data_IF_492088892045
#
_entry.id   IF_492088892045
#
_cell.length_a   1.000
_cell.length_b   1.000
_cell.length_c   1.000
_cell.angle_alpha   90.00
_cell.angle_beta   90.00
_cell.angle_gamma   90.00
#
_symmetry.space_group_name_H-M   'P 1'
#
loop_
_entity.id
_entity.type
_entity.pdbx_description
1 polymer ?
#
# COMPACT_ATOMS: atom_id res chain seq x y z
N UNK A 1 17.15 -18.62 -21.44
CA UNK A 1 16.18 -17.84 -21.73
C UNK A 1 16.25 -16.49 -20.99
N UNK A 2 16.27 -15.23 -21.61
CA UNK A 2 16.00 -13.95 -21.08
C UNK A 2 14.81 -14.14 -20.54
N UNK A 3 14.39 -13.60 -18.82
CA UNK A 3 13.09 -13.16 -18.22
C UNK A 3 12.72 -12.06 -18.74
N UNK A 4 11.32 -12.36 -19.15
CA UNK A 4 11.24 -11.00 -19.79
C UNK A 4 9.76 -10.56 -18.90
N UNK A 5 9.40 -9.05 -18.25
CA UNK A 5 8.07 -8.60 -18.00
C UNK A 5 7.73 -7.75 -18.29
N UNK A 6 6.45 -6.94 -18.44
CA UNK A 6 5.45 -6.44 -18.90
C UNK A 6 5.31 -5.53 -17.73
N UNK A 7 5.24 -4.25 -17.22
CA UNK A 7 4.95 -3.41 -15.83
C UNK A 7 4.21 -2.11 -16.88
N UNK A 8 2.86 -2.28 -16.19
CA UNK A 8 2.13 -0.96 -16.48
C UNK A 8 2.61 0.07 -15.25
N UNK A 9 3.08 1.41 -16.15
CA UNK A 9 3.34 2.38 -14.95
C UNK A 9 2.17 3.41 -15.09
N UNK A 10 1.64 3.69 -13.69
CA UNK A 10 0.64 4.59 -13.84
C UNK A 10 1.02 5.44 -12.75
N UNK A 11 1.38 6.60 -13.71
CA UNK A 11 1.87 8.10 -12.84
C UNK A 11 0.89 8.83 -11.65
N UNK A 12 -0.18 9.00 -12.31
CA UNK A 12 -0.98 9.44 -11.68
C UNK A 12 -0.61 11.16 -11.55
N UNK A 13 -1.28 11.47 -10.76
CA UNK A 13 -1.21 12.83 -9.90
C UNK A 13 -0.37 13.57 -8.85
N UNK A 14 -0.28 14.44 -8.91
CA UNK A 14 0.41 15.17 -7.65
C UNK A 14 2.34 14.99 -7.48
N UNK A 15 2.65 13.95 -6.66
CA UNK A 15 3.64 13.71 -6.36
C UNK A 15 4.49 12.80 -7.51
N UNK A 16 3.34 11.69 -7.80
CA UNK A 16 3.46 10.27 -8.43
C UNK A 16 3.97 10.18 -9.62
N UNK A 17 3.87 11.11 -10.98
CA UNK A 17 4.78 11.02 -11.69
C UNK A 17 6.77 11.39 -11.59
N UNK A 18 6.81 12.09 -9.72
CA UNK A 18 7.84 12.13 -9.49
C UNK A 18 9.26 10.68 -9.06
N UNK A 19 7.69 10.28 -8.27
CA UNK A 19 8.13 9.36 -7.15
C UNK A 19 8.09 8.13 -8.42
N UNK A 20 7.41 8.05 -8.99
CA UNK A 20 7.36 6.84 -10.30
C UNK A 20 8.58 7.10 -11.53
N UNK A 21 9.40 8.14 -11.56
CA UNK A 21 10.01 8.39 -12.24
C UNK A 21 11.78 8.06 -11.78
N UNK A 22 11.74 7.73 -9.84
CA UNK A 22 12.95 7.58 -9.35
C UNK A 22 12.57 5.85 -9.35
N UNK A 23 11.74 4.74 -9.30
CA UNK A 23 11.72 3.64 -9.24
C UNK A 23 11.56 3.27 -10.48
N UNK A 24 11.34 3.85 -11.89
CA UNK A 24 11.82 3.78 -13.75
C UNK A 24 13.14 3.60 -13.27
N UNK A 25 13.92 4.40 -12.65
CA UNK A 25 15.69 4.22 -12.82
C UNK A 25 16.24 3.15 -12.02
N UNK A 26 15.63 2.78 -11.24
CA UNK A 26 15.79 1.65 -10.36
C UNK A 26 15.37 -0.12 -10.99
N UNK A 27 14.58 -0.02 -11.98
CA UNK A 27 13.74 -0.87 -12.52
C UNK A 27 14.70 -1.04 -13.79
N UNK A 28 14.97 -0.13 -14.28
CA UNK A 28 16.45 -0.24 -15.69
C UNK A 28 17.66 -0.41 -15.20
N UNK A 29 18.09 0.24 -14.23
CA UNK A 29 19.52 -0.73 -13.71
C UNK A 29 19.34 -2.12 -13.01
N UNK A 30 18.31 -2.82 -12.49
CA UNK A 30 17.69 -4.08 -12.32
C UNK A 30 17.72 -5.02 -13.80
N UNK A 31 16.89 -4.56 -15.13
CA UNK A 31 17.21 -5.32 -15.67
C UNK A 31 18.51 -4.90 -16.50
N UNK A 32 19.62 -4.06 -16.74
CA UNK A 32 20.71 -4.22 -17.17
C UNK A 32 21.62 -4.72 -16.14
N UNK A 33 21.66 -4.77 -15.25
CA UNK A 33 22.59 -5.90 -14.05
C UNK A 33 22.03 -7.22 -14.08
N UNK A 34 21.13 -7.90 -14.06
CA UNK A 34 20.43 -8.66 -13.74
C UNK A 34 20.07 -9.70 -15.53
N UNK A 35 20.05 -8.99 -16.45
CA UNK A 35 20.01 -9.56 -17.90
C UNK A 35 18.35 -9.44 -18.27
N UNK A 36 17.31 -9.04 -17.34
CA UNK A 36 15.82 -8.91 -17.43
C UNK A 36 15.08 -8.16 -18.19
N UNK A 37 14.75 -8.71 -19.10
CA UNK A 37 14.08 -7.76 -20.51
C UNK A 37 12.90 -6.80 -19.56
N UNK A 38 12.75 -5.49 -19.11
CA UNK A 38 11.58 -5.05 -18.82
C UNK A 38 10.81 -4.04 -19.60
N UNK A 39 9.38 -4.57 -20.04
CA UNK A 39 8.85 -3.51 -20.86
C UNK A 39 8.39 -2.57 -19.85
N UNK A 40 8.39 -1.28 -19.90
CA UNK A 40 8.07 -0.45 -19.24
C UNK A 40 6.40 0.63 -19.94
N UNK A 41 5.23 0.24 -19.85
CA UNK A 41 4.40 1.05 -20.85
C UNK A 41 3.83 1.90 -19.43
N UNK A 42 3.40 3.38 -19.72
CA UNK A 42 3.64 4.00 -19.07
C UNK A 42 1.88 4.43 -19.79
N UNK A 43 1.05 4.95 -19.15
CA UNK A 43 -0.53 4.75 -19.47
C UNK A 43 -1.01 5.99 -18.02
N UNK A 44 -2.29 7.08 -18.80
CA UNK A 44 -2.71 8.30 -17.65
C UNK A 44 -3.80 7.12 -16.98
N UNK A 45 -3.43 8.31 -15.13
CA UNK A 45 -4.47 7.36 -14.88
C UNK A 45 -5.12 9.05 -13.50
N UNK A 46 -6.13 8.63 -13.11
CA UNK A 46 -6.80 9.59 -11.81
C UNK A 46 -7.07 10.83 -12.50
N UNK A 47 -6.75 11.90 -12.12
CA UNK A 47 -7.19 13.17 -12.69
C UNK A 47 -6.29 13.60 -13.96
N UNK A 48 -5.15 13.57 -13.93
CA UNK A 48 -4.41 13.39 -15.56
C UNK A 48 -5.11 12.99 -16.46
N UNK A 49 -5.57 11.80 -16.64
CA UNK A 49 -6.23 11.05 -17.17
C UNK A 49 -7.79 11.72 -17.74
N UNK A 50 -8.46 12.00 -16.31
CA UNK A 50 -9.61 12.76 -16.47
C UNK A 50 -9.43 14.16 -17.46
N UNK A 51 -8.76 14.69 -16.99
CA UNK A 51 -8.33 16.37 -18.13
C UNK A 51 -7.69 16.03 -19.40
N UNK A 52 -7.27 14.64 -19.82
CA UNK A 52 -6.95 14.23 -21.31
C UNK A 52 -7.78 13.39 -21.76
N UNK A 53 -8.65 12.64 -21.13
CA UNK A 53 -9.73 11.79 -21.92
C UNK A 53 -10.81 11.48 -21.47
N UNK A 54 -11.41 12.57 -20.33
CA UNK A 54 -12.68 13.03 -19.89
C UNK A 54 -13.26 11.85 -18.71
N UNK A 55 -12.28 10.44 -18.43
CA UNK A 55 -12.66 10.09 -17.53
C UNK A 55 -11.40 9.50 -16.40
N UNK A 56 -11.32 9.38 -15.57
CA UNK A 56 -9.98 8.86 -14.29
C UNK A 56 -9.51 7.44 -14.49
N UNK A 57 -10.08 6.43 -15.18
CA UNK A 57 -9.46 5.37 -15.55
C UNK A 57 -10.14 5.05 -16.79
N UNK A 58 -9.63 5.40 -18.13
CA UNK A 58 -9.63 5.20 -19.27
C UNK A 58 -9.54 3.56 -19.52
N UNK A 59 -10.09 3.29 -20.97
CA UNK A 59 -9.78 1.68 -20.68
C UNK A 59 -9.06 0.90 -21.85
N UNK A 60 -8.20 2.13 -22.47
CA UNK A 60 -6.76 1.73 -22.88
C UNK A 60 -6.15 1.29 -21.64
N UNK A 61 -5.71 2.32 -20.27
CA UNK A 61 -5.45 2.13 -19.30
C UNK A 61 -5.67 0.68 -18.72
N UNK A 62 -6.69 0.69 -18.24
CA UNK A 62 -7.58 -0.88 -17.65
C UNK A 62 -7.18 -1.78 -18.15
N UNK A 63 -6.73 -2.18 -20.18
CA UNK A 63 -6.21 -2.76 -20.78
C UNK A 63 -4.87 -3.12 -20.67
N UNK A 64 -3.88 -2.21 -20.69
CA UNK A 64 -2.69 -2.23 -20.34
C UNK A 64 -2.41 -2.79 -18.67
N UNK A 65 -3.54 -2.09 -17.61
CA UNK A 65 -3.17 -2.92 -16.48
C UNK A 65 -3.68 -4.40 -16.30
N UNK A 66 -4.27 -4.71 -17.69
CA UNK A 66 -5.07 -6.33 -17.09
C UNK A 66 -3.91 -7.09 -18.21
N UNK A 67 -3.25 -6.34 -19.03
CA UNK A 67 -2.07 -7.38 -20.08
C UNK A 67 -0.76 -7.59 -19.18
N UNK A 68 -0.90 -6.64 -18.47
CA UNK A 68 1.01 -6.46 -17.87
C UNK A 68 1.14 -7.89 -16.66
N UNK A 69 2.26 -7.77 -16.54
CA UNK A 69 2.87 -8.61 -15.22
C UNK A 69 2.60 -8.31 -14.06
N UNK A 70 2.51 -7.08 -14.08
CA UNK A 70 2.10 -6.33 -12.64
C UNK A 70 1.87 -4.74 -12.86
N UNK A 71 1.28 -3.72 -12.13
CA UNK A 71 1.14 -2.49 -12.14
C UNK A 71 1.56 -1.77 -11.38
N UNK A 72 2.61 -0.55 -11.49
CA UNK A 72 2.65 0.39 -10.27
C UNK A 72 2.32 1.64 -10.32
N UNK A 73 1.59 1.91 -9.84
CA UNK A 73 1.09 3.18 -9.50
C UNK A 73 1.61 4.28 -8.85
N UNK A 74 1.83 5.27 -9.11
CA UNK A 74 2.38 6.52 -8.26
C UNK A 74 1.10 6.74 -7.08
N UNK A 75 0.36 8.23 -7.56
CA UNK A 75 -0.19 8.11 -6.90
C UNK A 75 -1.93 8.79 -7.23
N UNK A 76 -2.95 8.73 -7.06
CA UNK A 76 -4.03 9.72 -7.32
C UNK A 76 -5.12 10.73 -6.55
N UNK A 77 -5.49 11.41 -7.08
CA UNK A 77 -6.59 12.48 -6.38
C UNK A 77 -5.65 13.95 -6.16
N UNK A 78 -6.64 14.47 -5.79
CA UNK A 78 -5.82 15.81 -5.14
C UNK A 78 -7.16 17.15 -5.11
N UNK A 79 -7.11 18.29 -4.55
CA UNK A 79 -8.01 19.40 -4.27
C UNK A 79 -8.68 19.60 -5.45
N UNK A 80 -8.06 19.98 -6.58
CA UNK A 80 -8.53 20.41 -7.96
C UNK A 80 -9.89 19.89 -8.67
N UNK A 81 -10.33 18.46 -7.97
CA UNK A 81 -11.32 17.30 -8.50
C UNK A 81 -12.51 17.24 -7.68
N UNK A 82 -11.99 18.03 -6.05
CA UNK A 82 -13.39 17.69 -5.59
C UNK A 82 -14.86 18.12 -5.72
N UNK A 83 -14.80 19.06 -6.88
CA UNK A 83 -16.04 19.98 -7.08
C UNK A 83 -16.48 19.42 -8.49
N UNK A 84 -15.88 17.97 -9.23
CA UNK A 84 -16.28 17.20 -9.97
C UNK A 84 -17.41 16.21 -9.28
N UNK A 85 -18.15 15.66 -10.73
CA UNK A 85 -19.11 14.59 -10.56
C UNK A 85 -18.48 13.52 -9.56
N UNK A 86 -18.89 12.50 -8.68
CA UNK A 86 -18.63 11.84 -7.51
C UNK A 86 -17.99 10.39 -8.54
N UNK A 87 -18.78 10.14 -9.42
CA UNK A 87 -18.10 9.17 -10.13
C UNK A 87 -16.99 9.38 -11.49
N UNK A 88 -16.70 10.84 -11.37
CA UNK A 88 -15.90 11.10 -12.22
C UNK A 88 -14.11 11.14 -11.33
N UNK A 89 -14.31 11.12 -9.90
CA UNK A 89 -13.26 11.40 -8.88
C UNK A 89 -12.05 10.64 -9.19
N UNK A 90 -10.80 11.52 -9.22
CA UNK A 90 -9.75 10.58 -9.65
C UNK A 90 -9.10 9.13 -8.81
N UNK A 91 -10.40 9.28 -7.23
CA UNK A 91 -9.99 8.05 -6.73
C UNK A 91 -10.80 6.85 -7.36
N UNK A 92 -11.68 7.23 -7.89
CA UNK A 92 -12.87 5.75 -8.79
C UNK A 92 -11.47 5.19 -9.75
N UNK A 93 -10.49 5.82 -10.12
CA UNK A 93 -9.75 4.83 -10.78
C UNK A 93 -9.21 3.90 -10.18
N UNK A 94 -8.67 3.91 -8.96
CA UNK A 94 -8.07 3.21 -7.93
C UNK A 94 -9.15 2.07 -7.61
N UNK A 95 -10.71 2.40 -7.38
CA UNK A 95 -11.29 1.69 -7.09
C UNK A 95 -11.75 0.84 -8.00
N UNK A 96 -11.84 1.14 -9.10
CA UNK A 96 -11.68 0.76 -10.68
C UNK A 96 -10.98 -0.23 -10.94
N UNK A 97 -9.44 -0.26 -10.97
CA UNK A 97 -8.63 -1.07 -11.07
C UNK A 97 -8.70 -2.28 -9.59
N UNK A 98 -8.42 -1.99 -8.47
CA UNK A 98 -8.87 -2.82 -7.78
C UNK A 98 -9.90 -4.05 -8.18
N UNK A 99 -11.08 -3.52 -8.59
CA UNK A 99 -12.03 -4.54 -8.64
C UNK A 99 -11.81 -5.05 -10.41
N UNK A 100 -11.81 -4.35 -11.09
CA UNK A 100 -11.04 -4.93 -12.41
C UNK A 100 -10.32 -6.31 -12.43
N UNK A 101 -9.10 -5.86 -11.53
CA UNK A 101 -8.16 -6.74 -11.54
C UNK A 101 -8.23 -7.34 -10.38
N UNK A 102 -9.39 -7.66 -9.32
CA UNK A 102 -9.83 -8.46 -8.26
C UNK A 102 -8.69 -8.43 -7.24
N UNK A 103 -8.13 -7.39 -6.96
CA UNK A 103 -7.52 -7.51 -5.68
C UNK A 103 -7.69 -7.31 -4.76
N UNK A 104 -8.00 -8.22 -3.76
CA UNK A 104 -8.94 -8.44 -2.72
C UNK A 104 -8.10 -8.44 -1.15
N UNK A 105 -6.79 -8.54 -1.71
CA UNK A 105 -5.62 -8.58 -0.69
C UNK A 105 -4.42 -7.26 -0.58
N UNK A 106 -4.48 -6.53 0.41
CA UNK A 106 -3.65 -5.30 0.52
C UNK A 106 -2.40 -5.47 1.42
N UNK A 107 -1.31 -5.58 1.21
CA UNK A 107 -0.58 -5.99 2.13
C UNK A 107 0.56 -4.67 2.28
N UNK A 108 0.20 -3.90 4.09
CA UNK A 108 1.29 -2.77 3.82
C UNK A 108 2.07 -3.10 4.75
N UNK A 109 3.06 -3.47 4.72
CA UNK A 109 4.71 -3.77 5.73
C UNK A 109 4.68 -2.27 6.78
N UNK A 110 4.55 -2.03 7.88
CA UNK A 110 5.23 -0.87 8.67
C UNK A 110 6.51 -1.77 9.59
N UNK A 111 7.89 -1.85 8.34
CA UNK A 111 9.18 -1.94 8.91
C UNK A 111 9.86 -1.01 9.13
N UNK A 112 10.46 -0.89 10.41
CA UNK A 112 11.70 0.40 10.69
C UNK A 112 12.56 -0.24 10.80
N UNK A 113 13.25 0.80 9.25
CA UNK A 113 15.04 0.59 9.06
C UNK A 113 15.74 1.16 10.68
N UNK A 114 16.69 0.32 10.77
CA UNK A 114 17.50 0.70 11.90
C UNK A 114 18.24 2.30 11.76
N UNK A 115 18.63 2.71 11.11
CA UNK A 115 19.28 4.09 10.83
C UNK A 115 17.97 5.51 10.71
N UNK A 116 16.46 4.92 10.93
CA UNK A 116 15.22 5.39 10.94
C UNK A 116 14.65 5.66 12.31
N UNK A 117 15.70 4.67 13.38
CA UNK A 117 14.76 5.14 14.53
C UNK A 117 14.09 5.93 15.11
N UNK A 118 15.29 7.17 15.13
CA UNK A 118 15.16 8.44 15.86
C UNK A 118 14.06 9.11 14.94
N UNK A 119 13.90 8.68 13.92
CA UNK A 119 12.45 9.46 12.84
C UNK A 119 11.14 8.92 13.11
N UNK A 120 11.10 8.33 13.93
CA UNK A 120 9.98 7.85 14.96
C UNK A 120 9.48 8.96 15.67
N UNK A 121 7.97 8.91 16.01
CA UNK A 121 7.86 10.30 17.03
C UNK A 121 7.32 9.13 18.20
N UNK A 122 7.55 7.77 18.24
CA UNK A 122 7.88 7.46 19.89
C UNK A 122 9.10 7.05 20.35
N UNK A 123 8.90 6.33 21.25
CA UNK A 123 10.34 6.20 22.43
C UNK A 123 11.04 5.04 21.48
N UNK A 124 12.10 5.22 21.39
CA UNK A 124 13.35 4.17 20.51
C UNK A 124 12.79 2.55 21.06
N UNK A 125 12.79 2.39 22.30
CA UNK A 125 12.36 1.01 22.93
C UNK A 125 11.32 0.69 22.38
N UNK A 126 10.12 1.23 21.93
CA UNK A 126 8.71 0.58 21.68
C UNK A 126 8.94 0.44 19.74
N UNK A 127 9.81 0.94 19.06
CA UNK A 127 9.64 0.89 17.99
C UNK A 127 11.02 0.26 17.21
N UNK A 128 12.05 0.04 17.87
CA UNK A 128 13.23 -0.75 17.79
C UNK A 128 13.21 -2.03 16.94
N UNK A 129 13.83 -2.30 15.43
CA UNK A 129 13.02 -3.65 15.40
C UNK A 129 11.70 -3.80 15.08
N UNK A 130 10.77 -2.94 14.89
CA UNK A 130 9.62 -2.55 14.56
C UNK A 130 9.47 -3.60 12.93
N UNK A 131 8.64 -4.72 12.73
CA UNK A 131 8.23 -5.34 11.79
C UNK A 131 6.78 -5.79 11.83
N UNK A 132 5.47 -5.22 11.15
CA UNK A 132 4.45 -5.34 11.15
C UNK A 132 3.68 -5.40 10.07
N UNK A 133 3.40 -6.16 9.48
CA UNK A 133 2.35 -6.34 8.14
C UNK A 133 0.61 -6.15 8.23
N UNK A 134 0.25 -5.26 7.87
CA UNK A 134 -1.23 -4.90 7.71
C UNK A 134 -1.61 -5.55 6.65
N UNK A 135 -2.95 -6.83 6.71
CA UNK A 135 -3.60 -7.28 5.47
C UNK A 135 -4.71 -6.85 5.67
N UNK A 136 -5.07 -5.51 4.81
CA UNK A 136 -6.53 -5.00 4.70
C UNK A 136 -7.51 -5.72 3.39
N UNK A 137 -8.25 -6.12 4.06
CA UNK A 137 -9.26 -6.65 2.90
C UNK A 137 -9.80 -5.02 1.89
N UNK A 138 -9.65 -5.27 0.71
CA UNK A 138 -9.88 -3.99 -0.61
C UNK A 138 -11.20 -4.01 -1.30
N UNK A 139 -12.26 -5.07 -1.35
CA UNK A 139 -13.24 -4.73 -2.34
C UNK A 139 -14.88 -5.33 -1.62
N UNK A 140 -14.79 -5.44 -0.93
CA UNK A 140 -15.77 -5.84 0.61
C UNK A 140 -15.88 -4.35 1.09
N UNK A 141 -17.12 -4.46 2.06
CA UNK A 141 -17.23 -3.42 3.41
C UNK A 141 -17.76 -2.30 2.56
N UNK A 142 -17.79 -1.30 3.58
CA UNK A 142 -18.27 -0.20 3.65
C UNK A 142 -18.08 0.81 2.77
N UNK A 143 -16.90 0.65 1.94
CA UNK A 143 -16.55 1.43 1.27
C UNK A 143 -17.41 1.10 -0.52
N UNK A 144 -17.53 -0.39 -0.39
CA UNK A 144 -18.05 -1.09 -1.44
C UNK A 144 -20.09 -1.34 -1.24
N UNK A 145 -19.99 -1.63 -0.12
CA UNK A 145 -21.55 -1.70 -0.32
C UNK A 145 -22.74 -1.24 -0.72
N UNK A 146 -24.07 -1.77 -0.56
CA UNK A 146 -24.75 -1.35 -1.47
C UNK A 146 -26.08 -1.71 -0.40
N UNK A 147 -27.36 -0.40 -0.21
CA UNK A 147 -27.33 0.94 -0.94
C UNK A 147 -26.18 1.85 -0.09
N UNK A 148 -26.59 2.74 -0.62
CA UNK A 148 -25.43 4.14 -0.31
C UNK A 148 -26.20 5.33 -0.87
N UNK A 149 -25.36 6.04 -0.57
CA UNK A 149 -25.94 7.88 -1.01
C UNK A 149 -26.55 8.73 0.61
N UNK A 150 -27.08 9.63 -0.59
CA UNK A 150 -27.59 11.18 0.32
C UNK A 150 -29.00 10.97 -0.52
N UNK A 151 -30.36 11.20 0.48
CA UNK A 151 -31.31 11.33 -0.44
C UNK A 151 -31.89 12.33 0.72
N UNK A 152 -32.55 13.27 0.06
CA UNK A 152 -33.62 13.95 0.87
C UNK A 152 -35.09 13.72 1.21
N UNK A 153 -35.76 13.52 2.07
CA UNK A 153 -37.20 13.02 3.36
C UNK A 153 -37.65 14.17 2.81
N UNK A 154 -38.88 13.50 3.09
CA UNK A 154 -39.98 14.36 2.58
C UNK A 154 -40.49 15.88 3.22
N UNK A 155 -39.91 15.49 4.75
CA UNK A 155 -39.66 17.37 5.49
C UNK A 155 -38.57 18.10 5.04
N UNK A 156 -37.52 17.59 3.64
CA UNK A 156 -36.72 18.25 3.49
C UNK A 156 -34.92 18.17 3.81
N UNK A 157 -35.07 17.29 5.04
CA UNK A 157 -33.93 17.16 5.51
C UNK A 157 -33.40 16.10 4.91
N UNK A 158 -31.80 16.06 5.27
CA UNK A 158 -31.03 15.08 4.15
C UNK A 158 -30.61 14.19 4.97
N UNK A 159 -30.45 12.86 4.18
CA UNK A 159 -30.08 11.85 5.12
C UNK A 159 -28.67 10.91 4.12
N UNK A 160 -27.53 10.71 4.98
CA UNK A 160 -26.73 10.20 4.03
C UNK A 160 -26.23 8.29 5.26
N UNK A 161 -26.46 7.57 3.66
CA UNK A 161 -26.17 6.65 4.07
C UNK A 161 -25.56 5.53 3.48
N UNK A 162 -24.27 4.82 4.16
CA UNK A 162 -23.77 3.64 3.60
C UNK A 162 -24.00 2.21 4.22
N UNK A 163 -23.67 1.35 3.30
CA UNK A 163 -23.96 -0.51 4.14
C UNK A 163 -22.49 -1.01 4.06
N UNK A 164 -22.44 -1.79 5.07
CA UNK A 164 -21.56 -2.35 5.93
C UNK A 164 -21.59 -3.93 5.27
N UNK A 165 -21.53 -4.67 4.49
CA UNK A 165 -21.40 -5.77 4.34
C UNK A 165 -20.24 -7.01 3.77
N UNK A 166 -19.75 -8.02 4.17
CA UNK A 166 -19.15 -8.27 4.19
C UNK A 166 -19.64 -10.34 3.47
N UNK A 167 -19.36 -11.07 2.90
CA UNK A 167 -19.50 -12.41 2.29
C UNK A 167 -18.68 -13.13 3.08
N UNK A 168 -19.35 -14.47 3.60
CA UNK A 168 -17.93 -15.62 4.38
C UNK A 168 -16.86 -15.70 3.33
N UNK A 169 -17.00 -15.74 2.42
CA UNK A 169 -16.09 -16.02 1.00
C UNK A 169 -15.08 -14.62 0.83
N UNK A 170 -15.41 -13.62 1.01
CA UNK A 170 -14.84 -12.86 1.33
C UNK A 170 -13.41 -12.44 2.42
N UNK A 171 -14.13 -12.82 3.35
CA UNK A 171 -13.47 -13.46 4.51
C UNK A 171 -12.41 -14.41 4.57
N UNK A 172 -12.81 -15.52 4.13
CA UNK A 172 -11.83 -16.58 4.06
C UNK A 172 -11.07 -16.34 3.06
N UNK A 173 -10.96 -15.87 1.85
CA UNK A 173 -9.74 -15.42 0.95
C UNK A 173 -8.63 -14.62 1.97
N UNK A 174 -9.40 -13.77 2.39
CA UNK A 174 -8.26 -12.69 3.00
C UNK A 174 -7.69 -13.19 4.13
N UNK A 175 -8.47 -13.92 4.82
CA UNK A 175 -7.96 -14.81 6.39
C UNK A 175 -6.90 -15.77 6.11
N UNK A 176 -6.83 -16.61 4.99
CA UNK A 176 -5.61 -17.57 4.40
C UNK A 176 -4.70 -16.35 4.21
N UNK A 177 -5.18 -15.21 3.41
CA UNK A 177 -3.53 -14.60 2.39
C UNK A 177 -2.68 -14.15 4.52
N UNK A 178 -3.78 -13.65 5.14
CA UNK A 178 -2.90 -13.78 6.43
C UNK A 178 -2.43 -14.89 7.13
N UNK A 179 -3.14 -15.67 7.11
CA UNK A 179 -2.56 -17.26 7.67
C UNK A 179 -1.16 -17.44 6.58
N UNK A 180 -1.22 -17.55 5.35
CA UNK A 180 0.03 -17.81 4.81
C UNK A 180 1.14 -16.79 5.00
N UNK A 181 0.94 -15.13 5.15
CA UNK A 181 1.72 -14.47 5.07
C UNK A 181 2.57 -14.96 6.62
N UNK A 182 1.79 -14.96 7.60
CA UNK A 182 2.08 -15.50 9.41
C UNK A 182 3.35 -16.42 9.21
N UNK A 183 2.84 -17.57 8.37
CA UNK A 183 3.70 -19.20 8.75
C UNK A 183 5.08 -18.26 7.97
N UNK A 184 5.40 -17.31 6.92
CA UNK A 184 6.72 -16.88 6.27
C UNK A 184 7.45 -16.38 7.59
N UNK A 185 6.62 -15.88 8.65
CA UNK A 185 6.94 -14.67 9.50
C UNK A 185 6.97 -15.23 10.82
N UNK A 186 6.73 -14.25 12.13
CA UNK A 186 6.57 -15.30 13.34
C UNK A 186 5.45 -16.04 13.90
N UNK A 187 5.13 -16.15 12.86
CA UNK A 187 3.50 -17.35 12.73
C UNK A 187 2.23 -16.61 14.14
N UNK A 188 2.26 -15.39 14.03
CA UNK A 188 1.10 -14.54 15.08
C UNK A 188 0.12 -13.75 13.83
N UNK A 189 -0.99 -13.70 13.74
CA UNK A 189 -2.06 -13.16 13.30
C UNK A 189 -3.07 -12.88 14.56
N UNK A 190 -3.42 -11.18 14.35
CA UNK A 190 -4.28 -10.50 14.57
C UNK A 190 -5.44 -10.13 14.37
N UNK A 191 -6.68 -10.67 13.88
CA UNK A 191 -7.83 -10.36 13.57
C UNK A 191 -8.64 -9.39 14.12
N UNK A 192 -8.50 -8.00 13.51
CA UNK A 192 -9.16 -6.58 14.26
C UNK A 192 -10.61 -6.36 13.85
N UNK A 193 -11.21 -6.47 14.30
CA UNK A 193 -12.87 -6.14 14.23
C UNK A 193 -13.62 -5.66 15.23
N UNK A 194 -14.81 -5.26 14.72
CA UNK A 194 -16.06 -4.67 15.98
C UNK A 194 -17.17 -5.42 16.34
N UNK A 195 -16.61 -6.59 16.43
CA UNK A 195 -17.98 -7.21 16.63
C UNK A 195 -18.61 -7.59 17.82
N UNK A 196 -18.27 -6.47 19.36
CA UNK A 196 -19.05 -6.35 20.36
C UNK A 196 -20.40 -5.59 19.85
N UNK A 197 -20.30 -4.76 18.68
CA UNK A 197 -21.32 -3.61 18.17
C UNK A 197 -21.78 -3.86 16.74
N UNK A 198 -21.07 -4.64 16.07
CA UNK A 198 -21.30 -4.73 14.63
C UNK A 198 -21.58 -6.35 13.96
N UNK A 199 -22.80 -7.09 13.87
CA UNK A 199 -22.52 -8.27 13.06
C UNK A 199 -22.31 -8.74 11.96
N UNK A 200 -21.77 -7.76 11.06
CA UNK A 200 -21.19 -8.20 9.92
C UNK A 200 -19.15 -8.51 10.86
N UNK A 201 -19.39 -8.04 11.75
CA UNK A 201 -17.74 -7.78 12.13
C UNK A 201 -17.90 -9.40 13.27
N UNK A 202 -18.86 -9.31 13.81
CA UNK A 202 -19.29 -10.95 14.26
C UNK A 202 -19.02 -12.16 13.45
N UNK A 203 -19.88 -11.92 12.13
CA UNK A 203 -19.53 -13.11 11.06
C UNK A 203 -17.99 -13.34 10.86
N UNK A 204 -17.31 -11.89 10.65
CA UNK A 204 -15.89 -11.84 10.44
C UNK A 204 -15.01 -12.54 11.41
N UNK A 205 -15.39 -12.37 12.79
CA UNK A 205 -14.52 -13.09 13.87
C UNK A 205 -15.15 -14.36 13.59
N UNK A 206 -16.42 -14.92 13.20
CA UNK A 206 -16.29 -16.41 13.18
C UNK A 206 -15.97 -17.12 11.92
N UNK A 207 -16.14 -16.63 10.96
CA UNK A 207 -15.47 -16.99 9.57
C UNK A 207 -13.47 -17.13 10.05
N UNK A 208 -12.85 -15.89 10.42
CA UNK A 208 -11.72 -16.18 10.88
C UNK A 208 -11.05 -16.84 11.71
N UNK A 209 -11.65 -17.34 13.09
CA UNK A 209 -11.58 -18.67 13.88
C UNK A 209 -11.84 -19.92 13.13
N UNK A 210 -13.04 -20.08 12.19
CA UNK A 210 -13.11 -21.29 11.20
C UNK A 210 -11.78 -22.11 10.23
N UNK A 211 -11.48 -20.77 10.06
CA UNK A 211 -10.08 -21.05 9.09
C UNK A 211 -8.83 -21.12 9.69
N UNK A 212 -8.58 -20.69 10.70
CA UNK A 212 -7.86 -21.13 11.67
C UNK A 212 -7.55 -22.39 11.85
N UNK A 213 -8.66 -22.82 11.70
CA UNK A 213 -8.59 -24.74 12.13
C UNK A 213 -7.46 -25.51 11.04
N UNK A 214 -7.41 -25.04 9.71
CA UNK A 214 -6.77 -25.32 8.94
C UNK A 214 -5.07 -25.16 8.82
N UNK A 215 -4.99 -23.63 10.18
CA UNK A 215 -3.73 -23.14 10.63
C UNK A 215 -2.81 -23.02 12.05
N UNK A 216 -2.89 -24.63 12.56
CA UNK A 216 -2.95 -25.03 14.31
C UNK A 216 -1.54 -24.38 14.46
N UNK A 217 -0.23 -24.18 13.45
CA UNK A 217 0.67 -23.72 13.61
C UNK A 217 1.14 -22.21 13.78
N UNK A 218 0.04 -21.84 13.58
CA UNK A 218 -0.23 -19.75 13.37
C UNK A 218 -1.05 -19.51 14.72
N UNK A 219 -0.52 -18.79 15.66
CA UNK A 219 -1.03 -18.13 16.78
C UNK A 219 -2.14 -17.48 16.01
N UNK A 220 -3.62 -17.25 17.15
CA UNK A 220 -4.67 -16.27 16.50
C UNK A 220 -4.66 -15.89 17.54
N UNK A 221 -5.00 -14.31 17.25
CA UNK A 221 -6.23 -12.96 18.67
C UNK A 221 -7.02 -12.61 17.87
N UNK A 222 -8.20 -12.04 18.43
CA UNK A 222 -9.06 -11.41 18.31
C UNK A 222 -8.75 -10.09 18.91
N UNK A 223 -9.11 -8.76 18.32
CA UNK A 223 -8.80 -7.35 19.35
C UNK A 223 -10.34 -6.22 18.40
N UNK A 224 -10.34 -5.80 19.32
CA UNK A 224 -11.15 -4.43 18.57
C UNK A 224 -10.49 -3.30 18.02
N UNK A 225 -11.18 -3.42 17.21
CA UNK A 225 -10.26 -2.23 15.96
C UNK A 225 -9.94 -0.88 17.21
N UNK A 226 -10.35 -0.17 18.28
CA UNK A 226 -10.05 0.47 19.09
C UNK A 226 -9.31 0.20 20.03
N UNK A 227 -9.22 -0.70 20.51
CA UNK A 227 -8.14 -1.50 21.45
C UNK A 227 -6.66 -1.84 20.27
N UNK A 228 -7.17 -2.10 19.29
CA UNK A 228 -5.83 -2.08 18.38
C UNK A 228 -5.44 -0.79 17.83
N UNK A 229 -5.71 0.27 17.69
CA UNK A 229 -5.15 1.33 17.71
C UNK A 229 -4.66 2.35 18.90
N UNK A 230 -5.48 2.10 20.20
CA UNK A 230 -4.55 1.90 21.31
C UNK A 230 -3.16 1.11 21.37
N UNK A 231 -2.86 -0.19 21.17
CA UNK A 231 -1.96 -0.82 21.38
C UNK A 231 -0.61 -0.43 20.30
N UNK A 232 -1.15 -0.21 19.20
CA UNK A 232 -0.35 0.49 17.81
C UNK A 232 0.46 1.61 18.18
N UNK A 233 0.22 2.41 19.16
CA UNK A 233 0.53 3.15 19.69
C UNK A 233 1.38 2.79 21.19
N UNK A 234 1.01 1.86 22.03
CA UNK A 234 1.64 1.73 23.06
C UNK A 234 2.72 0.63 23.14
N UNK A 235 2.29 -0.20 22.63
CA UNK A 235 2.76 -1.54 22.47
C UNK A 235 2.81 -2.34 21.01
N UNK A 236 3.39 -1.62 20.24
CA UNK A 236 3.21 -1.94 18.55
C UNK A 236 4.01 -3.52 18.21
N UNK A 237 5.34 -3.73 19.30
CA UNK A 237 5.83 -4.64 18.63
C UNK A 237 4.97 -6.15 19.39
N UNK A 238 4.44 -5.79 20.01
CA UNK A 238 3.01 -7.56 19.88
C UNK A 238 2.56 -8.06 18.35
N UNK A 239 2.27 -7.07 17.74
CA UNK A 239 1.75 -7.34 16.44
C UNK A 239 3.27 -8.09 15.67
N UNK A 240 2.48 -8.69 14.37
CA UNK A 240 3.41 -9.36 13.62
C UNK A 240 2.39 -9.70 12.38
N UNK A 241 1.26 -10.13 11.84
CA UNK A 241 0.18 -9.48 11.13
C UNK A 241 -1.15 -9.43 11.83
N UNK A 242 -1.50 -7.91 11.30
CA UNK A 242 -2.75 -7.83 11.21
C UNK A 242 -3.53 -7.82 10.15
N UNK A 243 -5.00 -8.63 10.22
CA UNK A 243 -5.82 -8.77 9.23
C UNK A 243 -6.94 -7.93 9.54
N UNK A 244 -7.76 -7.36 8.96
CA UNK A 244 -8.93 -6.51 9.30
C UNK A 244 -9.73 -5.64 7.95
N UNK A 245 -11.00 -5.94 8.17
CA UNK A 245 -11.80 -4.95 7.42
C UNK A 245 -11.27 -4.18 6.22
N UNK A 246 -11.86 -3.23 5.04
CA UNK A 246 -11.40 -2.36 4.28
C UNK A 246 -11.20 -1.18 5.06
N UNK A 247 -12.10 -0.66 5.56
CA UNK A 247 -12.05 0.87 6.46
C UNK A 247 -11.26 0.95 7.58
N UNK A 248 -11.21 -0.37 8.25
CA UNK A 248 -10.40 -0.38 9.39
C UNK A 248 -8.91 -0.70 9.03
N UNK A 249 -8.28 -1.89 7.94
CA UNK A 249 -7.50 -1.45 7.64
C UNK A 249 -6.86 -0.09 7.04
N UNK A 250 -7.72 0.66 6.61
CA UNK A 250 -7.20 1.51 6.11
C UNK A 250 -6.15 2.77 7.05
N UNK A 251 -7.34 3.10 8.16
CA UNK A 251 -7.17 3.80 9.17
C UNK A 251 -5.67 2.92 10.31
N UNK A 252 -5.79 1.43 10.68
CA UNK A 252 -5.10 1.24 11.33
C UNK A 252 -3.65 1.45 10.59
N UNK A 253 -3.40 1.17 9.27
CA UNK A 253 -1.76 1.26 8.26
C UNK A 253 -1.57 2.78 8.25
N UNK A 254 -2.81 3.44 7.93
CA UNK A 254 -1.63 4.46 8.12
C UNK A 254 -1.02 5.22 9.72
N UNK A 255 -1.55 4.61 10.52
CA UNK A 255 -1.39 5.01 11.55
C UNK A 255 -0.10 4.18 12.54
N UNK A 256 0.07 2.67 11.75
CA UNK A 256 0.94 1.97 11.78
C UNK A 256 2.13 3.03 10.86
N UNK A 257 2.08 3.54 9.77
CA UNK A 257 2.63 3.74 9.15
C UNK A 257 3.83 5.08 10.09
N UNK A 258 3.20 5.98 10.77
CA UNK A 258 3.46 7.02 11.68
C UNK A 258 4.44 6.59 12.87
N UNK A 259 4.55 5.05 13.09
CA UNK A 259 5.93 4.31 13.55
C UNK A 259 6.77 3.92 13.30
N UNK A 260 7.15 4.37 11.96
CA UNK A 260 8.17 4.50 10.94
C UNK A 260 9.21 5.90 10.95
N UNK A 261 8.14 6.55 11.16
CA UNK A 261 8.86 8.08 11.26
C UNK A 261 8.50 8.74 9.46
N UNK A 262 7.98 8.30 8.86
CA UNK A 262 7.12 9.24 7.49
C UNK A 262 6.33 7.96 6.78
N UNK A 263 4.96 7.94 6.23
CA UNK A 263 4.51 7.46 5.42
C UNK A 263 5.17 7.81 3.85
N UNK A 264 6.05 8.11 3.75
CA UNK A 264 7.59 8.35 2.56
C UNK A 264 7.95 7.24 2.47
N UNK A 265 8.12 6.35 3.46
CA UNK A 265 8.54 4.71 3.59
C UNK A 265 7.90 3.99 3.59
N UNK A 266 7.03 3.70 3.48
CA UNK A 266 6.00 2.58 2.75
C UNK A 266 5.43 2.26 1.80
N UNK A 267 5.52 0.71 1.38
CA UNK A 267 5.16 0.25 -0.01
C UNK A 267 4.07 -0.14 0.27
N UNK A 268 3.49 -0.64 -0.26
CA UNK A 268 2.05 -1.49 -0.50
C UNK A 268 2.11 -2.28 -1.67
N UNK A 269 1.58 -3.82 -1.62
CA UNK A 269 1.13 -4.56 -2.62
C UNK A 269 -0.50 -4.62 -2.29
N UNK A 270 -1.39 -4.75 -3.41
CA UNK A 270 -2.60 -5.31 -3.68
C UNK A 270 -2.44 -6.51 -4.62
N UNK A 271 -3.02 -7.51 -4.04
CA UNK A 271 -2.74 -9.13 -4.54
C UNK A 271 -4.50 -9.57 -4.42
N UNK A 272 -4.40 -10.47 -5.43
CA UNK A 272 -5.87 -11.63 -5.42
C UNK A 272 -5.60 -11.78 -6.36
N UNK A 273 -6.09 -11.30 -7.69
CA UNK A 273 -6.01 -11.72 -9.48
C UNK A 273 -4.64 -12.08 -10.08
N UNK A 274 -4.77 -12.15 -11.50
CA UNK A 274 -3.54 -12.53 -11.84
C UNK A 274 -2.73 -11.42 -12.19
N UNK A 275 -3.02 -9.72 -12.04
CA UNK A 275 -2.03 -8.92 -12.01
C UNK A 275 -2.12 -8.11 -10.64
N UNK A 276 -0.91 -7.87 -10.01
CA UNK A 276 -1.28 -7.65 -8.91
C UNK A 276 -0.41 -5.70 -8.94
N UNK A 277 -1.13 -4.88 -8.19
CA UNK A 277 -0.44 -3.49 -8.15
C UNK A 277 0.01 -3.30 -6.82
N UNK A 278 1.56 -2.46 -7.18
CA UNK A 278 2.20 -1.89 -6.02
C UNK A 278 2.22 -0.11 -6.20
N UNK A 279 2.26 0.17 -5.29
CA UNK A 279 2.16 1.35 -4.96
C UNK A 279 2.83 1.74 -3.33
N UNK A 280 2.87 3.38 -3.39
CA UNK A 280 2.77 3.61 -2.01
C UNK A 280 2.24 3.79 -1.22
N UNK A 281 2.11 3.57 0.14
CA UNK A 281 0.64 3.90 0.98
C UNK A 281 0.65 6.03 0.81
N UNK A 282 1.75 6.57 0.57
CA UNK A 282 0.96 8.33 0.79
C UNK A 282 0.41 8.73 -0.65
N UNK A 283 -0.28 9.45 -0.16
CA UNK A 283 -1.09 10.17 -1.76
C UNK A 283 -0.34 10.79 -2.45
N UNK A 284 -0.93 11.81 -3.08
CA UNK A 284 -0.66 12.82 -4.60
C UNK A 284 0.19 14.10 -3.61
N UNK A 285 0.21 14.56 -2.45
CA UNK A 285 0.87 15.80 -1.80
C UNK A 285 0.90 16.62 -2.85
N UNK A 286 -0.23 17.48 -3.26
CA UNK A 286 0.11 18.70 -4.02
C UNK A 286 0.43 19.59 -3.45
N UNK A 287 0.51 20.28 -2.07
CA UNK A 287 1.86 21.13 -1.53
C UNK A 287 2.86 20.99 -2.22
N UNK A 288 3.45 19.92 -2.55
CA UNK A 288 5.16 19.82 -2.56
C UNK A 288 5.66 19.49 -4.27
N UNK A 289 4.48 19.50 -5.06
CA UNK A 289 4.65 19.00 -6.17
C UNK A 289 5.42 19.57 -6.93
N UNK A 290 6.42 19.60 -7.90
CA UNK A 290 7.36 20.16 -8.48
C UNK A 290 8.44 20.66 -7.53
N UNK A 291 8.44 20.34 -6.26
CA UNK A 291 9.54 20.70 -5.38
C UNK A 291 10.76 20.34 -5.04
N UNK A 292 10.52 18.84 -5.89
CA UNK A 292 11.45 17.96 -5.11
C UNK A 292 11.50 17.20 -3.79
N UNK A 293 10.60 17.67 -3.44
CA UNK A 293 10.90 16.97 -1.85
C UNK A 293 10.18 15.45 -1.68
N UNK A 294 9.80 15.50 -2.37
CA UNK A 294 8.62 13.88 -2.41
C UNK A 294 9.99 12.86 -2.04
N UNK A 295 9.14 11.81 -0.70
CA UNK A 295 10.01 10.43 -0.71
C UNK A 295 9.97 9.40 -1.93
N UNK A 296 10.98 9.35 -2.59
CA UNK A 296 10.75 7.98 -3.81
C UNK A 296 10.87 6.83 -2.91
N UNK A 297 11.31 6.44 -1.28
CA UNK A 297 11.51 4.91 -0.77
C UNK A 297 10.41 4.33 -1.14
N UNK A 298 9.08 4.76 -0.43
CA UNK A 298 8.22 3.95 -1.15
C UNK A 298 7.48 3.62 -2.14
N UNK A 299 7.75 3.93 -3.08
CA UNK A 299 7.61 3.78 -4.49
C UNK A 299 8.47 2.48 -4.77
N UNK A 300 10.10 2.68 -4.34
CA UNK A 300 10.95 2.26 -4.85
C UNK A 300 10.99 0.99 -4.36
N UNK A 301 10.49 0.60 -2.96
CA UNK A 301 9.92 -0.42 -1.85
C UNK A 301 9.11 -1.33 -2.38
N UNK A 302 8.24 -0.63 -3.24
CA UNK A 302 7.00 -1.20 -3.72
C UNK A 302 7.54 -1.73 -5.08
N UNK A 303 8.98 -0.98 -5.55
CA UNK A 303 9.37 -2.30 -6.84
C UNK A 303 9.89 -3.56 -6.11
N UNK A 304 10.37 -3.30 -4.74
CA UNK A 304 10.76 -4.51 -3.96
C UNK A 304 9.96 -5.37 -4.05
N UNK A 305 8.87 -5.32 -3.52
CA UNK A 305 7.56 -6.02 -3.26
C UNK A 305 6.80 -6.68 -4.37
N UNK A 306 6.83 -6.34 -5.58
CA UNK A 306 6.72 -6.25 -6.93
C UNK A 306 7.45 -7.59 -7.07
N UNK A 307 8.99 -7.71 -7.33
CA UNK A 307 9.79 -8.64 -7.06
C UNK A 307 9.83 -9.70 -6.80
N UNK A 308 9.10 -9.67 -5.06
CA UNK A 308 9.06 -10.99 -4.23
C UNK A 308 7.70 -10.89 -4.96
N UNK A 309 6.43 -10.73 -5.27
CA UNK A 309 5.12 -11.14 -4.57
C UNK A 309 4.55 -11.25 -6.64
N UNK A 310 5.12 -10.57 -7.57
CA UNK A 310 4.72 -11.39 -9.11
C UNK A 310 5.64 -11.79 -9.58
N UNK A 311 6.89 -11.94 -9.43
CA UNK A 311 8.03 -12.01 -9.84
C UNK A 311 8.74 -13.45 -9.72
N UNK A 312 8.67 -13.80 -8.68
CA UNK A 312 9.01 -14.86 -6.95
C UNK A 312 10.72 -14.44 -7.41
N UNK A 313 11.30 -13.71 -7.33
CA UNK A 313 12.73 -13.27 -7.17
C UNK A 313 12.75 -11.98 -5.78
N UNK A 314 12.57 -13.21 -5.21
CA UNK A 314 13.05 -12.50 -3.15
C UNK A 314 14.47 -11.91 -3.23
N UNK A 315 15.56 -12.69 -4.08
CA UNK A 315 16.66 -12.20 -3.99
C UNK A 315 16.87 -10.50 -4.22
N UNK A 316 16.31 -10.37 -5.75
CA UNK A 316 16.10 -9.06 -5.87
C UNK A 316 15.51 -7.84 -5.35
N UNK A 317 14.33 -8.60 -4.51
CA UNK A 317 14.14 -7.64 -3.50
C UNK A 317 14.33 -7.03 -2.18
N UNK A 318 15.07 -8.34 -1.95
CA UNK A 318 16.04 -8.02 -1.11
C UNK A 318 17.45 -7.00 -1.30
N UNK A 319 17.66 -7.33 -2.29
CA UNK A 319 18.83 -6.61 -2.86
C UNK A 319 18.32 -4.96 -2.93
N UNK A 320 17.14 -4.94 -3.25
CA UNK A 320 16.61 -3.75 -2.92
C UNK A 320 16.63 -2.99 -1.81
N UNK A 321 15.78 -4.12 -0.70
CA UNK A 321 16.12 -3.37 0.76
C UNK A 321 16.94 -2.95 0.91
N UNK A 322 18.44 -3.57 0.44
CA UNK A 322 19.96 -3.94 1.21
C UNK A 322 20.05 -2.15 1.17
N UNK A 323 19.90 -1.75 -0.61
CA UNK A 323 20.57 -0.95 -1.34
C UNK A 323 20.12 0.50 -0.72
N UNK A 324 18.71 0.12 -0.20
CA UNK A 324 17.92 1.49 0.29
C UNK A 324 18.29 1.54 1.98
N UNK A 325 18.81 0.97 2.53
CA UNK A 325 19.59 0.73 4.11
C UNK A 325 20.62 1.18 3.87
N UNK A 326 21.25 0.93 2.93
CA UNK A 326 22.67 1.18 2.45
C UNK A 326 23.12 3.09 2.64
N UNK A 327 22.33 3.67 1.79
CA UNK A 327 22.00 4.67 1.68
C UNK A 327 21.36 5.29 3.24
N UNK A 328 20.44 4.77 3.37
CA UNK A 328 19.71 5.50 4.88
C UNK A 328 21.51 4.95 5.75
N UNK A 329 21.88 4.35 6.02
CA UNK A 329 23.24 3.91 6.76
C UNK A 329 24.55 5.02 6.87
N UNK A 330 24.41 5.75 5.17
CA UNK A 330 25.14 6.82 4.87
C UNK A 330 24.63 8.51 5.51
N UNK A 331 23.92 8.45 6.42
CA UNK A 331 23.20 9.48 6.74
C UNK A 331 22.29 10.37 6.22
N UNK A 332 22.09 9.88 4.66
CA UNK A 332 20.99 10.54 3.66
C UNK A 332 20.09 10.59 3.96
N UNK A 333 18.86 11.61 3.65
CA UNK A 333 17.77 12.17 4.00
C UNK A 333 16.87 13.18 3.30
N UNK A 334 15.65 12.26 2.69
CA UNK A 334 14.55 13.05 2.33
C UNK A 334 13.98 14.25 3.13
N UNK A 335 13.44 15.30 3.17
CA UNK A 335 13.12 16.52 4.60
C UNK A 335 12.36 15.59 4.98
N UNK A 336 10.66 14.67 4.96
CA UNK A 336 10.39 13.98 6.06
C UNK A 336 10.63 13.00 6.90
N UNK A 337 12.00 12.57 6.68
CA UNK A 337 12.62 11.69 7.23
C UNK A 337 14.24 12.65 7.72
N UNK A 338 13.80 13.95 8.12
CA UNK A 338 15.68 14.21 8.29
C UNK A 338 15.82 14.04 9.87
N UNK A 339 16.64 13.85 9.98
CA UNK A 339 17.42 14.32 11.66
C UNK A 339 18.27 14.90 11.66
N UNK A 340 19.30 15.46 12.82
CA UNK A 340 19.90 16.09 13.10
C UNK A 340 21.42 15.46 12.47
N UNK A 341 22.39 16.33 12.15
CA UNK A 341 23.63 15.94 11.42
C UNK A 341 23.76 15.08 9.82
N UNK A 342 22.24 14.67 9.44
CA UNK A 342 21.99 14.03 8.39
C UNK A 342 22.23 15.06 7.34
N UNK A 343 22.27 14.03 6.32
CA UNK A 343 22.11 14.96 4.65
C UNK A 343 20.97 14.87 3.69
N UNK A 344 20.54 16.33 3.73
CA UNK A 344 19.39 16.60 3.31
C UNK A 344 19.36 16.96 1.93
N UNK A 345 19.11 15.86 1.22
CA UNK A 345 18.76 15.28 -0.48
C UNK A 345 17.65 15.42 -0.79
N UNK A 346 17.41 15.97 -2.64
CA UNK A 346 15.62 15.74 -3.18
C UNK A 346 15.61 14.18 -3.50
N UNK A 347 14.11 14.84 -4.01
CA UNK A 347 13.94 13.48 -4.50
C UNK A 347 14.79 12.49 -5.84
N UNK A 348 14.73 13.56 -7.11
CA UNK A 348 15.74 12.85 -7.60
C UNK A 348 17.38 12.53 -7.09
N UNK A 349 17.94 12.81 -6.26
CA UNK A 349 19.37 13.00 -5.31
C UNK A 349 19.32 11.44 -4.59
N UNK A 350 18.23 11.28 -4.04
CA UNK A 350 17.39 10.04 -3.32
C UNK A 350 17.75 8.91 -4.12
N UNK A 351 16.93 8.79 -5.38
CA UNK A 351 16.74 7.68 -6.11
C UNK A 351 17.98 7.27 -6.64
N UNK A 352 19.00 8.61 -7.27
CA UNK A 352 19.74 8.54 -8.10
C UNK A 352 21.32 7.09 -6.98
N UNK A 353 21.31 7.61 -5.35
CA UNK A 353 21.86 7.31 -4.70
C UNK A 353 21.50 5.73 -4.39
N UNK A 354 20.28 5.50 -4.12
CA UNK A 354 19.86 4.30 -4.49
C UNK A 354 20.27 2.68 -5.70
N UNK A 355 20.37 3.79 -7.04
CA UNK A 355 20.85 3.37 -8.02
C UNK A 355 22.43 3.21 -8.05
N UNK A 356 22.92 3.77 -7.30
CA UNK A 356 24.44 3.97 -7.05
C UNK A 356 24.95 2.41 -6.48
N UNK A 357 23.95 2.24 -5.07
CA UNK A 357 24.35 1.22 -4.15
C UNK A 357 23.62 0.03 -4.81
N UNK A 358 22.27 -0.63 -5.64
CA UNK A 358 22.03 -1.01 -6.54
C UNK A 358 23.49 -1.61 -7.34
N UNK A 359 24.19 -0.85 -8.26
CA UNK A 359 25.15 -1.46 -9.37
C UNK A 359 26.50 -2.39 -8.57
N UNK A 360 26.37 -1.57 -6.66
CA UNK A 360 27.51 -2.48 -6.33
C UNK A 360 27.42 -3.80 -6.43
#
# INVERSE_FOLDING_TARGET
>A
MSQKYTIALLPGDGIGPEVIKEAVKVLRSLGKSLGIELTLNEVPVGGAAYETEGHPLPMNTLNAAQEADAVLLGAVGGPKWEQIDFSLRPERALLGLRSNLKLYANLRPAKIFPALVDASPLKRELVDNLDIVVIRELTGGIYFGEPRGVETLTDGTRRGFNTLVYTEEEIKRIARVAFDVARKRNKRVVSVDKANVLEVTGLWREVVTEIHREYDDVVLEHMYVDNCAMQLVRAPKQFDVIVTTNMFGDILSDEASMLTGSIGMLPSASVGGSTAMYEPIHGSAPDIVGKGLANPLATILSVAMMFKYSFDREEVSEKIESAVESVLNQGVRTRDIMSNKMIEVSTQEMGDKVVVELEK
#
